data_IF_835320638091
#
_entry.id   IF_835320638091
#
_cell.length_a   1.000
_cell.length_b   1.000
_cell.length_c   1.000
_cell.angle_alpha   90.00
_cell.angle_beta   90.00
_cell.angle_gamma   90.00
#
_symmetry.space_group_name_H-M   'P 1'
#
loop_
_entity.id
_entity.type
_entity.pdbx_description
1 polymer ?
#
# COMPACT_ATOMS: atom_id res chain seq x y z
N UNK A 1 11.83 21.58 7.28
CA UNK A 1 12.88 20.59 8.00
C UNK A 1 12.38 19.97 9.18
N UNK A 2 11.89 18.91 8.88
CA UNK A 2 11.64 18.32 9.83
C UNK A 2 11.78 17.15 10.00
N UNK A 3 11.75 16.05 11.05
CA UNK A 3 12.17 14.84 11.20
C UNK A 3 11.21 13.60 10.44
N UNK A 4 11.26 12.63 9.85
CA UNK A 4 10.55 12.24 9.25
C UNK A 4 11.22 10.13 10.07
N UNK A 5 9.79 9.78 10.67
CA UNK A 5 9.40 8.05 10.83
C UNK A 5 9.59 7.34 9.57
N UNK A 6 10.41 6.31 9.45
CA UNK A 6 9.93 5.22 8.49
C UNK A 6 9.69 3.93 8.97
N UNK A 7 8.75 3.11 8.84
CA UNK A 7 8.47 2.07 8.97
C UNK A 7 9.12 0.89 8.13
N UNK A 8 9.78 0.02 8.46
CA UNK A 8 9.94 -1.08 7.43
C UNK A 8 9.49 -2.32 7.75
N UNK A 9 8.61 -2.75 7.22
CA UNK A 9 7.88 -4.53 7.93
C UNK A 9 8.55 -5.04 6.55
N UNK A 10 9.48 -5.76 6.94
CA UNK A 10 9.73 -7.05 6.16
C UNK A 10 9.40 -8.75 6.71
N UNK A 11 9.75 -9.91 5.78
CA UNK A 11 9.55 -11.08 6.49
C UNK A 11 9.87 -11.78 7.92
N UNK A 12 10.25 -11.11 8.51
CA UNK A 12 11.35 -11.50 9.87
C UNK A 12 11.31 -10.27 10.96
N UNK A 13 10.51 -9.55 10.46
CA UNK A 13 10.12 -8.44 11.55
C UNK A 13 10.55 -6.86 11.32
N UNK A 14 10.27 -5.98 11.85
CA UNK A 14 9.77 -4.06 11.70
C UNK A 14 11.36 -3.89 12.24
N UNK A 15 11.72 -2.63 11.14
CA UNK A 15 12.52 -1.57 11.71
C UNK A 15 12.50 -0.76 11.51
N UNK A 16 12.47 0.36 11.83
CA UNK A 16 11.78 1.45 13.02
C UNK A 16 13.58 2.95 12.11
N UNK A 17 13.07 3.45 11.60
CA UNK A 17 13.77 4.43 10.39
C UNK A 17 13.46 6.33 11.54
N UNK A 18 14.40 6.46 11.80
CA UNK A 18 14.78 7.97 12.11
C UNK A 18 15.73 8.90 11.65
N UNK A 19 15.40 9.91 11.16
CA UNK A 19 16.08 11.23 10.08
C UNK A 19 16.45 12.13 10.70
N UNK A 20 17.26 12.60 10.10
CA UNK A 20 17.70 13.70 10.12
C UNK A 20 16.45 14.72 9.82
N UNK A 21 16.55 16.50 10.44
CA UNK A 21 15.54 17.32 9.83
C UNK A 21 15.51 17.92 8.15
N UNK A 22 16.89 17.04 7.11
CA UNK A 22 16.77 17.50 5.91
C UNK A 22 16.53 15.66 5.59
N UNK A 23 16.28 14.66 6.18
CA UNK A 23 15.88 13.43 5.73
C UNK A 23 17.28 12.54 4.94
N UNK A 24 18.19 13.02 5.27
CA UNK A 24 19.60 12.43 4.89
C UNK A 24 20.19 11.33 5.29
N UNK A 25 20.17 11.58 6.55
CA UNK A 25 21.03 10.81 7.96
C UNK A 25 19.98 9.86 8.33
N UNK A 26 19.67 8.34 8.73
CA UNK A 26 18.73 7.76 9.15
C UNK A 26 19.52 6.95 9.80
N UNK A 27 19.09 6.76 11.04
CA UNK A 27 19.35 5.61 12.45
C UNK A 27 18.10 4.86 12.14
N UNK A 28 18.02 3.70 12.41
CA UNK A 28 17.60 2.18 12.86
C UNK A 28 17.37 1.66 13.78
N UNK A 29 16.26 1.20 14.56
CA UNK A 29 16.08 0.82 15.84
C UNK A 29 15.25 -0.80 15.28
N UNK A 30 15.43 -1.89 15.80
CA UNK A 30 14.81 -3.21 16.07
C UNK A 30 15.99 -4.39 15.69
N UNK A 31 15.43 -5.41 15.43
CA UNK A 31 14.13 -5.82 14.95
C UNK A 31 12.87 -6.24 16.34
N UNK A 32 11.74 -5.32 15.51
CA UNK A 32 10.21 -5.56 17.00
C UNK A 32 10.29 -7.09 16.06
N UNK A 33 8.90 -7.15 16.89
CA UNK A 33 8.37 -8.50 16.16
C UNK A 33 9.16 -9.75 15.48
N UNK A 34 10.42 -9.79 15.88
CA UNK A 34 11.03 -11.00 15.49
C UNK A 34 10.26 -12.40 15.27
N UNK A 35 10.69 -12.86 14.46
CA UNK A 35 10.57 -13.93 13.06
C UNK A 35 9.03 -13.60 12.96
N UNK A 36 8.66 -12.67 12.96
CA UNK A 36 7.24 -12.27 12.30
C UNK A 36 6.87 -11.52 10.62
N UNK A 37 6.01 -11.93 10.32
CA UNK A 37 6.20 -11.35 8.57
C UNK A 37 5.35 -10.28 8.66
N UNK A 38 5.98 -8.98 8.66
CA UNK A 38 5.41 -7.37 8.70
C UNK A 38 4.64 -7.27 7.16
N UNK A 39 3.43 -7.41 7.22
CA UNK A 39 3.00 -7.43 5.63
C UNK A 39 2.14 -5.61 5.38
N UNK A 40 1.80 -5.21 6.54
CA UNK A 40 1.05 -3.73 6.64
C UNK A 40 1.86 -2.93 8.08
N UNK A 41 1.81 -2.08 6.97
CA UNK A 41 2.46 -0.53 8.49
C UNK A 41 1.54 0.59 8.09
N UNK A 42 1.04 1.06 9.44
CA UNK A 42 0.39 2.42 8.98
C UNK A 42 0.36 3.12 10.05
N UNK A 43 0.65 4.77 9.55
CA UNK A 43 0.95 5.75 10.84
C UNK A 43 -0.36 6.90 10.89
N UNK A 44 -0.86 7.29 11.59
CA UNK A 44 -1.70 7.90 12.09
C UNK A 44 -1.36 8.98 12.43
N UNK A 45 -1.07 10.40 11.48
CA UNK A 45 -0.49 11.89 12.14
C UNK A 45 -1.90 12.90 12.43
N UNK A 46 -2.79 12.28 12.80
CA UNK A 46 -4.08 12.85 12.92
C UNK A 46 -4.05 13.46 14.62
N UNK A 47 -3.57 12.34 14.92
CA UNK A 47 -3.51 12.60 16.60
C UNK A 47 -2.48 13.95 17.21
N UNK A 48 -2.46 14.19 18.44
CA UNK A 48 -1.51 14.83 18.95
C UNK A 48 -0.37 14.33 19.00
N UNK A 49 -0.31 12.86 18.76
CA UNK A 49 1.33 12.55 18.55
C UNK A 49 1.13 11.31 17.53
N UNK A 50 2.13 10.95 16.73
CA UNK A 50 1.89 9.85 15.76
C UNK A 50 0.99 8.48 16.38
N UNK A 51 0.30 7.56 16.11
CA UNK A 51 0.06 6.52 16.24
C UNK A 51 0.66 5.15 15.38
N UNK A 52 1.60 4.56 15.60
CA UNK A 52 1.98 3.73 14.71
C UNK A 52 1.36 2.34 14.67
N UNK A 53 1.04 1.82 13.62
CA UNK A 53 0.33 0.41 13.41
C UNK A 53 1.00 -0.89 12.83
N UNK A 54 0.76 -1.91 13.03
CA UNK A 54 1.60 -3.27 12.42
C UNK A 54 0.85 -4.46 12.71
N UNK A 55 0.73 -4.72 10.76
CA UNK A 55 -0.07 -5.70 10.63
C UNK A 55 0.88 -7.40 11.02
N UNK A 56 1.49 -7.55 12.04
CA UNK A 56 2.21 -9.00 12.34
C UNK A 56 1.67 -10.54 12.01
N UNK A 57 2.87 -11.27 11.53
CA UNK A 57 2.04 -12.10 11.02
C UNK A 57 3.07 -13.54 11.98
N UNK A 58 2.77 -14.18 12.99
CA UNK A 58 3.74 -15.29 13.84
C UNK A 58 3.47 -16.84 12.88
N UNK A 59 4.46 -17.09 12.60
CA UNK A 59 3.97 -19.13 12.10
C UNK A 59 3.49 -19.66 13.36
N UNK A 60 3.58 -19.46 14.59
CA UNK A 60 3.21 -19.98 15.63
C UNK A 60 1.55 -19.37 16.37
N UNK A 61 1.33 -18.15 16.27
CA UNK A 61 0.81 -17.73 17.22
C UNK A 61 -0.37 -17.25 16.04
N UNK A 62 -0.09 -16.91 14.48
CA UNK A 62 -0.87 -15.89 13.55
C UNK A 62 -1.07 -15.13 13.64
N UNK A 63 -1.73 -14.42 12.90
CA UNK A 63 -1.82 -13.14 12.42
C UNK A 63 -2.41 -12.23 13.57
N UNK A 64 -2.15 -10.56 13.45
CA UNK A 64 -2.20 -9.90 14.62
C UNK A 64 -2.22 -8.12 14.27
N UNK A 65 -2.61 -7.48 14.96
CA UNK A 65 -2.73 -5.73 14.78
C UNK A 65 -2.24 -5.63 15.90
N UNK A 66 -0.70 -5.01 16.08
CA UNK A 66 -0.54 -4.23 17.31
C UNK A 66 -0.23 -2.42 16.39
N UNK A 67 -0.45 -1.85 18.15
CA UNK A 67 -0.04 -0.44 17.82
C UNK A 67 0.35 0.44 18.72
N UNK A 68 1.34 1.36 18.55
CA UNK A 68 2.20 2.49 19.87
C UNK A 68 1.97 3.81 19.37
N UNK A 69 2.27 4.31 20.59
CA UNK A 69 1.27 5.59 21.17
C UNK A 69 3.06 6.57 21.35
N UNK A 70 3.92 5.22 21.22
CA UNK A 70 5.34 6.41 21.98
C UNK A 70 6.24 6.27 20.53
N UNK A 71 5.98 6.12 19.61
CA UNK A 71 6.63 6.21 18.67
C UNK A 71 7.49 4.64 18.23
N UNK A 72 6.78 3.56 18.61
CA UNK A 72 7.54 2.38 18.66
C UNK A 72 8.48 2.02 19.75
N UNK A 73 8.46 2.77 20.94
CA UNK A 73 9.06 2.13 22.02
C UNK A 73 8.21 0.89 22.30
N UNK A 74 6.74 1.00 22.65
CA UNK A 74 6.37 0.23 22.95
C UNK A 74 5.13 -0.34 22.39
N UNK A 75 4.81 -1.79 22.40
CA UNK A 75 3.90 -2.23 21.15
C UNK A 75 2.48 -2.89 22.11
N UNK A 76 1.27 -2.29 21.55
CA UNK A 76 0.05 -2.66 22.79
C UNK A 76 -0.71 -3.80 21.44
N UNK A 77 -1.26 -5.06 22.33
CA UNK A 77 -2.43 -5.93 21.42
C UNK A 77 -3.33 -6.24 22.63
N UNK A 78 -4.60 -5.91 21.88
CA UNK A 78 -5.81 -5.95 23.11
C UNK A 78 -5.53 -7.95 23.19
N UNK A 79 -6.09 -8.36 24.53
CA UNK A 79 -6.09 -9.36 25.31
C UNK A 79 -7.25 -10.10 24.37
N UNK A 80 -7.88 -10.33 24.02
CA UNK A 80 -9.10 -10.54 23.22
C UNK A 80 -8.78 -10.86 21.52
N UNK A 81 -7.52 -10.56 21.27
CA UNK A 81 -7.23 -9.87 19.30
C UNK A 81 -7.70 -9.04 18.45
N UNK A 82 -7.01 -8.31 17.77
CA UNK A 82 -7.69 -6.76 17.55
C UNK A 82 -8.42 -7.55 16.11
N UNK A 83 -8.63 -8.53 15.64
CA UNK A 83 -9.17 -8.35 14.46
C UNK A 83 -10.26 -9.95 14.47
N UNK A 84 -11.03 -10.28 14.79
CA UNK A 84 -11.10 -11.57 14.00
C UNK A 84 -12.71 -12.04 13.92
N UNK A 85 -12.93 -13.18 12.83
CA UNK A 85 -13.70 -13.38 12.15
C UNK A 85 -15.18 -13.71 12.97
N UNK A 86 -16.89 -13.16 12.70
CA UNK A 86 -17.28 -13.29 14.04
C UNK A 86 -17.89 -15.07 14.04
N UNK A 87 -18.53 -15.45 14.91
CA UNK A 87 -18.64 -16.99 15.14
C UNK A 87 -19.78 -16.97 14.23
N UNK A 88 -19.50 -18.39 13.52
CA UNK A 88 -20.21 -19.27 12.76
C UNK A 88 -20.30 -18.23 10.76
N UNK A 89 -18.95 -17.73 10.78
CA UNK A 89 -18.59 -17.47 9.20
C UNK A 89 -16.98 -18.41 9.23
N UNK A 90 -17.44 -19.67 7.92
CA UNK A 90 -16.44 -20.38 7.66
C UNK A 90 -14.90 -19.76 7.15
N UNK A 91 -14.30 -18.89 7.96
CA UNK A 91 -13.13 -18.11 7.50
C UNK A 91 -12.59 -17.65 9.17
N UNK A 92 -11.13 -18.12 8.53
CA UNK A 92 -9.88 -17.29 9.70
C UNK A 92 -9.01 -16.09 9.09
N UNK A 93 -8.28 -15.42 9.76
CA UNK A 93 -7.94 -14.77 9.25
C UNK A 93 -6.28 -15.13 9.35
N UNK A 94 -5.87 -15.54 7.76
CA UNK A 94 -4.72 -15.40 7.58
C UNK A 94 -3.43 -14.09 7.56
N UNK A 95 -3.78 -13.19 7.01
CA UNK A 95 -3.03 -11.90 7.09
C UNK A 95 -3.64 -10.51 7.15
N UNK A 96 -2.99 -9.39 7.62
CA UNK A 96 -3.60 -7.93 7.46
C UNK A 96 -2.75 -7.55 6.52
N UNK A 97 -3.22 -7.24 4.92
CA UNK A 97 -2.53 -6.76 4.37
C UNK A 97 -1.97 -5.42 3.98
N UNK A 98 -3.13 -4.17 4.88
CA UNK A 98 -3.21 -2.95 4.73
C UNK A 98 -3.73 -2.69 6.34
N UNK A 99 -3.26 -1.21 7.14
CA UNK A 99 -3.43 -0.51 7.75
C UNK A 99 -3.96 0.78 7.19
N UNK A 100 -5.08 1.25 7.34
CA UNK A 100 -5.12 2.68 6.66
C UNK A 100 -5.97 3.57 8.00
N UNK A 101 -5.01 4.84 8.08
CA UNK A 101 -6.05 5.45 9.08
C UNK A 101 -7.08 6.54 7.97
N UNK A 102 -8.78 6.75 8.81
CA UNK A 102 -9.46 7.31 8.01
C UNK A 102 -9.44 8.52 7.82
N UNK A 103 -10.27 9.46 7.58
CA UNK A 103 -10.55 10.87 7.93
C UNK A 103 -11.42 10.95 9.29
N UNK A 104 -11.68 10.50 9.39
CA UNK A 104 -12.09 10.47 10.87
C UNK A 104 -11.81 10.35 12.14
N UNK A 105 -11.30 11.39 13.70
CA UNK A 105 -10.49 10.66 14.25
C UNK A 105 -10.76 9.49 14.93
N UNK A 106 -10.03 8.45 15.26
CA UNK A 106 -10.40 7.09 15.85
C UNK A 106 -10.67 6.07 14.58
N UNK A 107 -11.09 6.35 13.39
CA UNK A 107 -11.63 5.62 12.22
C UNK A 107 -10.06 5.11 11.46
N UNK A 108 -10.14 4.02 11.48
CA UNK A 108 -8.93 2.79 10.69
C UNK A 108 -9.80 1.85 10.29
N UNK A 109 -8.94 1.55 9.14
CA UNK A 109 -9.86 0.63 7.90
C UNK A 109 -8.34 -0.63 8.39
N UNK A 110 -8.66 -1.69 8.24
CA UNK A 110 -7.78 -2.66 7.95
C UNK A 110 -8.06 -3.69 6.95
N UNK A 111 -7.31 -3.88 5.55
CA UNK A 111 -7.55 -5.06 4.54
C UNK A 111 -7.02 -6.38 5.00
N UNK A 112 -7.50 -7.29 4.85
CA UNK A 112 -6.86 -8.36 5.44
C UNK A 112 -6.80 -9.60 3.96
N UNK A 113 -6.42 -10.90 4.68
CA UNK A 113 -6.63 -12.37 3.67
C UNK A 113 -7.68 -13.11 4.76
N UNK A 114 -8.26 -13.86 4.06
CA UNK A 114 -9.02 -13.74 2.98
C UNK A 114 -9.59 -12.34 2.71
N UNK A 115 -10.22 -12.24 1.60
CA UNK A 115 -11.13 -10.61 0.72
C UNK A 115 -11.45 -10.20 1.73
N UNK A 116 -11.51 -9.31 2.94
CA UNK A 116 -12.10 -8.57 3.84
C UNK A 116 -11.34 -7.18 4.65
N UNK A 117 -12.56 -6.49 4.14
CA UNK A 117 -12.59 -5.59 4.77
C UNK A 117 -13.09 -5.50 6.47
N UNK A 118 -12.10 -4.35 7.22
CA UNK A 118 -12.48 -4.37 8.80
C UNK A 118 -12.32 -2.67 9.14
N UNK A 119 -13.15 -2.47 9.79
CA UNK A 119 -13.32 -0.55 10.33
C UNK A 119 -13.32 -0.90 11.92
N UNK A 120 -12.01 -0.08 12.71
CA UNK A 120 -11.95 0.09 13.96
C UNK A 120 -12.56 1.85 14.36
N UNK A 121 -13.11 1.96 14.93
CA UNK A 121 -13.41 3.67 15.72
C UNK A 121 -13.11 3.41 16.74
N UNK A 122 -12.14 3.18 17.71
CA UNK A 122 -11.62 3.23 18.72
C UNK A 122 -9.71 3.68 18.37
N UNK A 123 -10.01 3.81 17.63
CA UNK A 123 -8.07 4.54 17.05
C UNK A 123 -7.70 2.73 16.68
N UNK A 124 -7.76 1.86 15.93
CA UNK A 124 -7.83 0.50 16.06
C UNK A 124 -7.16 -0.23 16.98
N UNK A 125 -7.44 0.15 18.03
CA UNK A 125 -7.77 -1.01 18.78
C UNK A 125 -8.37 -2.55 18.72
N UNK A 126 -9.51 -2.11 18.17
CA UNK A 126 -10.58 -3.43 18.01
C UNK A 126 -11.11 -3.10 16.36
N UNK A 127 -11.18 -3.93 16.05
CA UNK A 127 -11.77 -3.83 14.66
C UNK A 127 -13.31 -4.93 14.16
N UNK A 128 -14.32 -4.41 13.62
CA UNK A 128 -15.28 -4.95 13.30
C UNK A 128 -15.12 -5.24 11.74
N UNK A 129 -15.91 -6.15 11.28
CA UNK A 129 -16.21 -6.83 9.61
C UNK A 129 -17.34 -5.86 9.19
N UNK A 130 -16.53 -5.30 8.04
CA UNK A 130 -17.37 -4.29 7.06
C UNK A 130 -18.58 -5.38 6.37
N UNK A 131 -19.66 -5.75 6.91
CA UNK A 131 -20.83 -6.30 6.08
C UNK A 131 -20.61 -6.40 5.04
N UNK A 132 -20.48 -5.34 4.56
CA UNK A 132 -21.61 -4.68 3.14
C UNK A 132 -20.86 -5.22 2.11
N UNK A 133 -19.58 -5.13 2.42
CA UNK A 133 -18.33 -5.65 1.42
C UNK A 133 -18.35 -7.50 1.59
N UNK A 134 -18.11 -7.90 2.71
CA UNK A 134 -18.49 -9.56 3.15
C UNK A 134 -19.25 -10.52 2.49
N UNK A 135 -20.82 -9.67 2.22
CA UNK A 135 -21.95 -10.28 1.88
C UNK A 135 -22.33 -9.78 0.38
N UNK A 136 -21.24 -9.25 -0.35
CA UNK A 136 -21.74 -9.26 -1.40
C UNK A 136 -21.40 -9.77 -2.43
N UNK A 137 -22.28 -9.84 -3.29
CA UNK A 137 -22.71 -11.53 -4.09
C UNK A 137 -21.53 -11.57 -4.87
N UNK A 138 -20.49 -10.89 -5.08
CA UNK A 138 -19.55 -11.35 -6.13
C UNK A 138 -18.18 -12.01 -5.47
N UNK A 139 -18.24 -11.61 -3.88
CA UNK A 139 -17.19 -12.27 -2.95
C UNK A 139 -16.96 -14.10 -3.20
N UNK A 140 -17.79 -14.93 -3.52
CA UNK A 140 -17.84 -15.90 -3.64
C UNK A 140 -16.94 -16.20 -5.18
N UNK A 141 -17.14 -15.50 -5.97
CA UNK A 141 -16.19 -15.48 -7.30
C UNK A 141 -14.62 -14.90 -7.46
N UNK A 142 -14.30 -14.18 -6.04
CA UNK A 142 -13.53 -13.52 -5.83
C UNK A 142 -12.43 -14.48 -5.98
N UNK A 143 -11.11 -14.07 -6.78
CA UNK A 143 -10.13 -15.76 -6.53
C UNK A 143 -8.70 -15.13 -6.14
N UNK A 144 -7.90 -15.61 -5.74
CA UNK A 144 -6.78 -15.82 -5.23
C UNK A 144 -5.67 -14.96 -6.65
N UNK A 145 -5.14 -14.26 -6.07
CA UNK A 145 -3.46 -13.63 -7.08
C UNK A 145 -2.64 -14.82 -6.36
N UNK A 146 -1.26 -14.49 -6.67
CA UNK A 146 -0.22 -15.24 -6.28
C UNK A 146 0.52 -14.77 -4.95
N UNK A 147 -0.33 -13.69 -4.63
CA UNK A 147 0.27 -13.05 -3.58
C UNK A 147 -1.01 -13.44 -2.37
N UNK A 148 -2.20 -14.21 -2.83
CA UNK A 148 -2.71 -14.77 -1.64
C UNK A 148 -4.21 -13.94 -2.09
N UNK A 149 -5.55 -14.15 -1.63
CA UNK A 149 -6.40 -13.59 -1.99
C UNK A 149 -7.27 -12.63 -0.87
N UNK A 150 -6.99 -11.19 -0.80
CA UNK A 150 -6.35 -9.83 -0.31
C UNK A 150 -7.30 -8.69 -1.16
N UNK A 151 -8.20 -7.95 0.29
CA UNK A 151 -7.79 -6.78 0.30
C UNK A 151 -6.41 -5.72 0.71
N UNK A 152 -5.98 -5.54 0.06
CA UNK A 152 -4.59 -4.77 -0.07
C UNK A 152 -4.47 -3.15 -0.39
N UNK A 153 -5.49 -2.90 -0.99
CA UNK A 153 -5.66 -1.40 -1.10
C UNK A 153 -6.95 -1.09 -0.76
N UNK A 154 -6.83 -0.32 0.46
CA UNK A 154 -8.20 0.48 1.47
C UNK A 154 -7.59 2.11 0.99
N UNK A 155 -8.56 2.93 0.18
CA UNK A 155 -8.25 4.47 -0.35
C UNK A 155 -9.56 4.90 0.31
N UNK A 156 -9.64 5.63 1.73
CA UNK A 156 -10.36 6.48 2.09
C UNK A 156 -10.45 8.05 0.97
N UNK A 157 -12.04 8.33 1.00
CA UNK A 157 -11.99 9.40 0.38
C UNK A 157 -11.50 10.57 1.63
N UNK A 158 -10.86 11.77 0.96
CA UNK A 158 -9.99 12.82 2.32
C UNK A 158 -10.89 13.78 3.03
N UNK A 159 -12.16 13.64 2.15
CA UNK A 159 -13.07 15.05 2.55
C UNK A 159 -14.21 14.20 2.62
N UNK A 160 -15.29 12.63 2.23
CA UNK A 160 -15.78 12.42 2.45
C UNK A 160 -15.81 10.79 3.54
N UNK A 161 -16.46 10.77 4.61
CA UNK A 161 -15.95 9.71 5.46
C UNK A 161 -17.32 8.36 5.05
N UNK A 162 -18.29 8.96 4.02
CA UNK A 162 -19.11 7.91 3.51
C UNK A 162 -18.38 6.84 2.28
N UNK A 163 -16.63 8.06 1.85
CA UNK A 163 -16.58 7.15 0.80
C UNK A 163 -15.39 6.64 0.82
N UNK A 164 -15.23 5.54 0.25
CA UNK A 164 -14.04 4.39 0.69
C UNK A 164 -13.56 3.44 -0.86
N UNK A 165 -12.31 3.19 -1.55
CA UNK A 165 -12.22 2.35 -2.68
C UNK A 165 -11.18 1.15 -1.70
N UNK A 166 -11.86 -0.16 -2.67
CA UNK A 166 -10.54 -1.14 -2.08
C UNK A 166 -10.31 -1.57 -3.56
N UNK A 167 -9.44 -1.76 -3.33
CA UNK A 167 -8.51 -3.03 -4.44
C UNK A 167 -8.31 -4.67 -3.93
N UNK A 168 -8.34 -5.38 -4.83
CA UNK A 168 -8.09 -6.48 -4.39
C UNK A 168 -7.40 -7.53 -5.31
N UNK A 169 -6.73 -8.73 -5.41
CA UNK A 169 -5.78 -9.43 -6.22
C UNK A 169 -6.21 -11.02 -5.79
N UNK A 170 -7.24 -11.30 -6.75
CA UNK A 170 -7.96 -11.00 -7.63
C UNK A 170 -9.33 -10.77 -7.21
N UNK A 171 -10.18 -9.81 -7.76
CA UNK A 171 -11.32 -9.04 -7.81
C UNK A 171 -11.67 -7.89 -8.33
N UNK A 172 -10.65 -6.71 -8.38
CA UNK A 172 -10.82 -5.40 -8.75
C UNK A 172 -10.91 -4.56 -7.99
N UNK A 173 -11.33 -3.18 -7.91
CA UNK A 173 -11.96 -2.51 -7.34
C UNK A 173 -13.05 -2.32 -7.21
N UNK A 174 -13.63 -2.08 -5.91
CA UNK A 174 -14.89 -1.78 -5.13
C UNK A 174 -14.51 0.06 -4.78
N UNK A 175 -16.40 0.17 -4.39
CA UNK A 175 -16.34 1.33 -4.06
C UNK A 175 -17.77 1.18 -2.99
N UNK A 176 -17.33 2.82 -2.36
CA UNK A 176 -19.02 2.76 -1.43
C UNK A 176 -19.25 3.99 -1.45
N UNK A 177 -20.15 4.38 -1.30
CA UNK A 177 -20.35 6.22 -0.99
C UNK A 177 -21.85 6.14 0.15
N UNK A 178 -21.97 4.89 0.93
CA UNK A 178 -22.67 4.87 2.10
C UNK A 178 -21.91 4.46 3.35
N UNK A 179 -20.48 4.65 3.52
CA UNK A 179 -20.04 4.14 4.54
C UNK A 179 -19.77 2.34 4.84
N UNK A 180 -19.78 2.08 3.45
CA UNK A 180 -19.60 0.48 3.68
C UNK A 180 -21.01 -0.60 3.88
N UNK A 181 -22.03 -0.04 3.49
CA UNK A 181 -23.04 -0.44 3.82
C UNK A 181 -23.18 -1.64 2.36
N UNK A 182 -23.05 -0.88 1.37
CA UNK A 182 -23.06 -1.23 0.01
C UNK A 182 -21.79 -1.33 -0.96
N UNK A 183 -21.39 -1.73 -2.14
CA UNK A 183 -20.12 -1.97 -2.64
C UNK A 183 -20.46 -1.87 -4.26
N UNK A 184 -20.21 -1.49 -4.84
CA UNK A 184 -20.06 -1.44 -6.32
C UNK A 184 -18.73 -2.06 -7.03
N UNK A 185 -18.14 -2.33 -8.31
CA UNK A 185 -17.39 -2.56 -8.91
C UNK A 185 -17.40 -1.55 -9.66
N UNK A 186 -15.56 -1.18 -9.57
CA UNK A 186 -15.48 0.09 -10.62
C UNK A 186 -14.03 -0.64 -10.80
N UNK A 187 -14.05 -0.69 -12.44
CA UNK A 187 -13.40 -1.67 -13.32
C UNK A 187 -13.26 -1.16 -14.87
N UNK A 188 -14.55 -0.62 -15.17
CA UNK A 188 -14.39 -0.39 -16.02
C UNK A 188 -13.08 0.35 -17.27
N UNK A 189 -12.63 -0.58 -17.91
CA UNK A 189 -11.27 0.21 -18.47
C UNK A 189 -9.99 -0.68 -18.60
N UNK A 190 -10.47 -0.83 -17.01
CA UNK A 190 -8.89 -1.94 -16.33
C UNK A 190 -9.06 -3.59 -17.20
N UNK A 191 -8.35 -3.51 -17.51
CA UNK A 191 -8.45 -5.29 -18.46
C UNK A 191 -7.37 -6.47 -17.58
N UNK A 192 -8.37 -7.91 -17.84
CA UNK A 192 -8.24 -8.77 -17.03
C UNK A 192 -7.57 -9.95 -18.36
N UNK A 193 -6.77 -9.70 -18.17
CA UNK A 193 -5.99 -10.46 -19.91
C UNK A 193 -6.11 -12.07 -19.48
N UNK A 194 -6.01 -12.18 -18.41
CA UNK A 194 -5.60 -13.61 -18.02
C UNK A 194 -7.27 -14.61 -17.77
N UNK A 195 -8.48 -13.44 -17.97
CA UNK A 195 -10.21 -14.11 -18.14
C UNK A 195 -10.60 -13.87 -19.39
N UNK A 196 -11.63 -14.60 -19.84
CA UNK A 196 -12.32 -15.43 -21.32
C UNK A 196 -12.41 -13.95 -21.85
N UNK A 197 -13.09 -12.98 -20.92
CA UNK A 197 -13.77 -11.76 -21.19
C UNK A 197 -12.35 -10.56 -20.97
N UNK A 198 -11.59 -9.81 -21.94
CA UNK A 198 -10.58 -9.09 -20.78
C UNK A 198 -11.04 -7.71 -20.46
N UNK A 199 -12.50 -7.29 -20.72
CA UNK A 199 -13.18 -6.23 -19.77
C UNK A 199 -13.91 -6.49 -18.81
N UNK A 200 -13.74 -7.60 -18.06
CA UNK A 200 -15.44 -7.79 -17.32
C UNK A 200 -15.20 -6.85 -16.25
N UNK A 201 -16.38 -7.13 -15.44
CA UNK A 201 -17.19 -5.92 -14.62
C UNK A 201 -16.17 -6.44 -13.46
N UNK A 202 -15.58 -7.87 -13.05
CA UNK A 202 -14.92 -7.55 -12.07
C UNK A 202 -14.02 -8.71 -11.88
N UNK A 203 -12.82 -9.18 -11.18
CA UNK A 203 -11.72 -10.43 -11.56
C UNK A 203 -10.64 -9.70 -12.14
N UNK A 204 -10.36 -8.32 -11.64
CA UNK A 204 -9.05 -8.00 -12.20
C UNK A 204 -8.43 -7.83 -11.27
N UNK A 205 -6.85 -8.23 -11.75
CA UNK A 205 -6.03 -8.47 -10.54
C UNK A 205 -5.17 -6.83 -10.17
N UNK A 206 -6.12 -6.00 -9.54
CA UNK A 206 -5.31 -4.49 -9.22
C UNK A 206 -4.06 -5.11 -8.06
N UNK A 207 -2.97 -4.55 -8.75
CA UNK A 207 -2.18 -4.42 -7.82
C UNK A 207 -1.53 -2.64 -6.39
N UNK A 208 -2.25 -2.36 -7.15
CA UNK A 208 -2.31 -0.94 -6.05
C UNK A 208 -3.23 0.25 -6.82
N UNK A 209 -3.97 0.46 -5.47
CA UNK A 209 -4.58 2.29 -5.88
C UNK A 209 -4.13 3.37 -5.52
N UNK A 210 -3.77 4.85 -5.68
CA UNK A 210 -3.06 5.47 -5.14
C UNK A 210 -4.23 6.90 -5.67
N UNK A 211 -4.78 7.70 -4.92
CA UNK A 211 -5.39 9.02 -5.32
C UNK A 211 -4.94 10.42 -4.14
N UNK A 212 -4.71 11.48 -5.62
CA UNK A 212 -3.70 12.40 -4.55
C UNK A 212 -5.04 12.99 -3.80
N UNK A 213 -5.03 13.34 -2.35
CA UNK A 213 -5.99 13.84 -1.53
C UNK A 213 -6.60 15.41 -2.06
N UNK A 214 -5.49 16.56 -2.16
CA UNK A 214 -6.47 17.68 -2.65
C UNK A 214 -7.15 17.49 -4.15
N UNK A 215 -7.01 16.30 -5.02
CA UNK A 215 -8.20 16.27 -6.20
C UNK A 215 -8.15 14.90 -6.27
N UNK A 216 -8.99 14.23 -5.22
CA UNK A 216 -9.32 12.51 -5.02
C UNK A 216 -10.21 11.69 -6.04
N UNK A 217 -10.74 12.40 -7.25
CA UNK A 217 -11.55 12.01 -8.72
C UNK A 217 -9.91 11.75 -8.99
N UNK A 218 -8.98 12.08 -9.07
CA UNK A 218 -7.69 11.50 -10.01
C UNK A 218 -7.16 10.43 -9.30
N UNK A 219 -7.28 9.35 -10.08
CA UNK A 219 -6.53 8.00 -9.40
C UNK A 219 -5.86 7.02 -9.95
N UNK A 220 -5.15 6.50 -9.74
CA UNK A 220 -4.10 5.87 -10.60
C UNK A 220 -4.30 4.50 -9.89
N UNK A 221 -3.65 3.67 -10.97
CA UNK A 221 -3.84 2.20 -10.37
C UNK A 221 -2.54 1.87 -11.19
N UNK A 222 -1.67 0.61 -10.27
CA UNK A 222 -0.95 -0.31 -10.87
C UNK A 222 -1.77 -1.93 -11.28
N UNK A 223 -2.02 -2.65 -12.34
CA UNK A 223 -2.70 -3.68 -12.75
C UNK A 223 -1.88 -4.61 -12.96
N UNK A 224 -2.14 -5.99 -13.02
CA UNK A 224 -1.33 -7.04 -12.87
C UNK A 224 -0.91 -6.80 -14.36
N UNK A 225 -1.49 -6.48 -15.83
CA UNK A 225 -0.88 -5.97 -16.71
C UNK A 225 -1.43 -4.12 -16.85
N UNK A 226 -0.63 -3.61 -16.92
CA UNK A 226 -1.24 -1.87 -17.32
C UNK A 226 -0.94 -1.24 -16.18
N UNK A 227 -0.99 -0.28 -16.47
CA UNK A 227 -0.89 1.64 -15.71
C UNK A 227 -2.33 2.13 -16.22
N UNK A 228 -2.75 2.26 -14.78
CA UNK A 228 -3.85 3.14 -15.07
C UNK A 228 -4.70 4.51 -14.35
N UNK A 229 -5.29 5.19 -14.98
CA UNK A 229 -5.92 6.58 -14.83
C UNK A 229 -7.34 6.44 -14.58
N UNK A 230 -7.78 7.28 -13.80
CA UNK A 230 -9.37 7.32 -13.41
C UNK A 230 -9.19 8.87 -13.44
N UNK A 231 -9.97 10.07 -13.94
CA UNK A 231 -9.95 11.89 -13.80
C UNK A 231 -11.96 11.67 -13.37
N UNK A 232 -12.42 10.58 -13.35
CA UNK A 232 -13.75 10.35 -12.40
C UNK A 232 -14.13 9.53 -11.65
N UNK A 233 -12.94 9.58 -10.68
CA UNK A 233 -13.34 8.80 -9.28
C UNK A 233 -13.56 6.78 -9.21
N UNK A 234 -12.59 6.59 -10.33
CA UNK A 234 -12.51 4.99 -10.98
C UNK A 234 -14.02 4.53 -11.58
N UNK A 235 -14.81 5.63 -12.38
CA UNK A 235 -15.66 4.90 -12.86
C UNK A 235 -15.13 4.90 -14.68
N UNK A 236 -14.06 5.89 -15.05
CA UNK A 236 -13.64 4.86 -15.91
C UNK A 236 -11.97 5.41 -16.19
N UNK A 237 -11.23 4.24 -16.65
CA UNK A 237 -9.93 3.88 -16.31
C UNK A 237 -9.42 4.10 -17.69
N UNK A 238 -8.34 4.51 -17.75
CA UNK A 238 -7.30 4.62 -18.98
C UNK A 238 -6.02 4.11 -18.83
N UNK A 239 -5.53 3.24 -19.76
CA UNK A 239 -4.10 2.96 -19.79
C UNK A 239 -2.99 4.33 -20.06
N UNK A 240 -2.26 4.40 -18.58
CA UNK A 240 -0.89 5.24 -18.95
C UNK A 240 0.68 4.83 -18.91
N UNK A 241 0.36 3.45 -19.47
CA UNK A 241 1.39 2.65 -19.49
C UNK A 241 2.26 3.38 -20.27
N UNK A 242 2.45 4.15 -21.95
CA UNK A 242 2.77 4.10 -22.80
C UNK A 242 3.96 5.20 -22.35
N UNK A 243 5.13 4.78 -23.14
CA UNK A 243 6.85 5.47 -22.63
C UNK A 243 7.54 4.93 -21.11
N UNK A 244 6.41 3.50 -20.77
CA UNK A 244 7.19 2.85 -19.47
C UNK A 244 7.85 1.70 -20.18
N UNK A 245 8.68 1.38 -20.18
CA UNK A 245 9.44 -0.01 -20.22
C UNK A 245 8.90 -1.44 -20.11
N UNK A 246 8.35 -1.44 -19.37
CA UNK A 246 7.19 -2.21 -18.76
C UNK A 246 5.67 -1.69 -18.53
N UNK A 247 4.43 -2.83 -18.61
CA UNK A 247 3.32 -2.45 -18.00
C UNK A 247 3.29 -3.26 -16.55
N UNK A 248 3.61 -4.22 -16.47
CA UNK A 248 3.94 -5.14 -15.57
C UNK A 248 4.81 -4.18 -14.32
N UNK A 249 4.11 -4.27 -12.63
CA UNK A 249 4.79 -3.57 -11.57
C UNK A 249 3.96 -4.41 -10.38
N UNK A 250 4.35 -3.95 -9.55
CA UNK A 250 3.39 -4.13 -8.04
C UNK A 250 2.91 -2.51 -7.59
N UNK A 251 3.62 -1.57 -7.24
CA UNK A 251 3.34 -0.58 -6.19
C UNK A 251 3.29 0.52 -7.30
N UNK A 252 2.28 1.46 -7.40
CA UNK A 252 1.95 2.77 -7.75
C UNK A 252 1.94 4.13 -6.52
N UNK A 253 2.14 5.02 -6.23
CA UNK A 253 2.26 6.20 -5.26
C UNK A 253 1.87 7.57 -5.98
N UNK A 254 1.64 8.55 -5.14
CA UNK A 254 1.64 9.76 -5.77
C UNK A 254 2.09 10.95 -4.73
N UNK A 255 2.54 12.06 -5.41
CA UNK A 255 3.18 13.24 -5.14
C UNK A 255 2.33 13.49 -3.63
N UNK A 256 2.55 13.94 -2.43
CA UNK A 256 1.38 14.76 -1.84
C UNK A 256 1.05 16.12 -1.97
N UNK A 257 1.60 16.97 -3.38
CA UNK A 257 1.18 18.38 -3.36
C UNK A 257 1.10 18.56 -4.98
N UNK A 258 1.49 17.27 -5.54
CA UNK A 258 0.66 17.37 -7.00
C UNK A 258 0.43 16.38 -7.73
N UNK A 259 -0.86 16.86 -8.04
CA UNK A 259 -1.96 15.58 -8.15
C UNK A 259 -1.83 14.99 -9.93
N UNK A 260 -0.70 15.60 -10.48
CA UNK A 260 -0.37 14.79 -11.89
C UNK A 260 1.10 14.31 -11.51
N UNK A 261 1.40 13.95 -10.68
CA UNK A 261 2.78 13.36 -10.47
C UNK A 261 2.91 11.99 -9.53
N UNK A 262 3.06 11.12 -10.26
CA UNK A 262 3.07 9.70 -9.73
C UNK A 262 4.19 8.87 -10.37
N UNK A 263 4.17 7.87 -9.27
CA UNK A 263 4.96 7.00 -9.01
C UNK A 263 4.99 5.83 -9.44
N UNK A 264 6.28 4.72 -10.05
CA UNK A 264 5.84 3.15 -10.68
C UNK A 264 7.31 2.49 -10.09
N UNK A 265 7.40 1.41 -10.03
CA UNK A 265 8.35 0.61 -10.37
C UNK A 265 8.22 -0.24 -11.47
N UNK A 266 8.59 -0.25 -12.56
CA UNK A 266 8.46 -1.52 -13.44
C UNK A 266 8.96 -2.23 -13.67
N UNK A 267 8.00 -3.90 -13.80
CA UNK A 267 8.94 -5.34 -13.70
C UNK A 267 8.80 -5.92 -14.86
N UNK A 268 9.31 -6.86 -15.06
CA UNK A 268 9.60 -7.31 -16.77
C UNK A 268 7.91 -8.14 -17.26
N UNK A 269 7.87 -8.98 -16.37
CA UNK A 269 6.30 -9.48 -16.03
C UNK A 269 5.83 -10.19 -14.97
N UNK A 270 4.87 -10.85 -14.97
CA UNK A 270 4.54 -12.23 -13.90
C UNK A 270 5.19 -13.28 -13.37
N UNK A 271 5.69 -13.75 -14.53
CA UNK A 271 6.68 -14.77 -14.10
C UNK A 271 8.21 -14.23 -14.49
N UNK A 272 8.33 -13.27 -14.39
CA UNK A 272 9.70 -12.55 -14.19
C UNK A 272 9.88 -11.04 -13.88
N UNK A 273 9.66 -11.09 -12.60
CA UNK A 273 9.65 -10.01 -11.42
C UNK A 273 10.69 -9.21 -11.23
N UNK A 274 11.81 -9.58 -12.07
CA UNK A 274 13.28 -8.43 -12.54
C UNK A 274 12.58 -7.52 -12.83
N UNK A 275 13.29 -6.09 -12.80
CA UNK A 275 13.48 -4.74 -13.30
C UNK A 275 13.82 -5.25 -14.63
N UNK A 276 13.21 -4.23 -15.79
CA UNK A 276 13.56 -4.45 -17.05
C UNK A 276 15.11 -3.56 -17.22
N UNK A 277 16.35 -3.78 -17.91
CA UNK A 277 17.46 -4.01 -18.16
C UNK A 277 18.04 -4.83 -16.74
N UNK A 278 17.73 -5.39 -15.78
CA UNK A 278 18.20 -5.39 -14.49
C UNK A 278 18.78 -4.17 -13.69
N UNK A 279 18.23 -3.16 -13.37
CA UNK A 279 18.38 -1.70 -13.42
C UNK A 279 17.23 -1.19 -12.33
N UNK A 280 17.93 -0.87 -10.87
CA UNK A 280 16.96 -0.45 -10.14
C UNK A 280 16.41 1.25 -10.24
N UNK A 281 15.20 1.55 -10.63
CA UNK A 281 14.44 2.78 -11.59
C UNK A 281 13.56 2.89 -11.30
N UNK A 282 12.96 4.10 -10.22
CA UNK A 282 11.69 4.64 -9.92
C UNK A 282 11.47 5.24 -11.37
N UNK A 283 10.65 4.99 -11.65
CA UNK A 283 9.42 5.58 -12.86
C UNK A 283 8.77 6.59 -12.54
N UNK A 284 9.02 8.48 -12.77
CA UNK A 284 7.82 9.12 -12.08
C UNK A 284 7.60 9.78 -13.55
N UNK A 285 5.69 10.06 -13.59
CA UNK A 285 5.43 11.00 -14.26
C UNK A 285 5.08 12.35 -13.71
N UNK A 286 4.99 13.63 -14.09
CA UNK A 286 4.42 14.90 -14.09
C UNK A 286 3.15 15.52 -14.50
N UNK A 287 2.55 14.95 -15.59
CA UNK A 287 1.58 15.18 -16.45
C UNK A 287 0.22 13.90 -16.40
N UNK A 288 0.15 13.12 -15.11
CA UNK A 288 -0.70 12.30 -15.01
C UNK A 288 -0.49 10.97 -16.13
N UNK A 289 0.76 10.64 -16.56
CA UNK A 289 1.25 9.42 -16.79
C UNK A 289 1.55 9.51 -18.29
N UNK A 290 1.05 10.97 -18.99
CA UNK A 290 1.44 11.52 -20.94
C UNK A 290 2.71 11.00 -20.85
N UNK A 291 3.37 11.14 -20.13
CA UNK A 291 5.32 11.27 -19.80
C UNK A 291 5.78 10.32 -19.08
N UNK A 292 7.07 9.66 -19.47
CA UNK A 292 7.85 8.89 -18.03
C UNK A 292 9.13 8.83 -18.31
N UNK A 293 9.48 9.65 -16.63
CA UNK A 293 11.12 9.89 -17.01
C UNK A 293 11.39 8.97 -15.94
N UNK A 294 13.06 7.97 -15.76
CA UNK A 294 13.48 7.54 -14.87
C UNK A 294 14.59 7.95 -13.75
N UNK A 295 14.37 7.80 -12.73
CA UNK A 295 14.94 8.27 -11.39
C UNK A 295 15.49 7.34 -10.88
N UNK A 296 17.37 7.47 -10.74
CA UNK A 296 17.94 6.52 -10.46
C UNK A 296 19.17 7.07 -9.58
N UNK A 297 19.52 8.48 -9.83
CA UNK A 297 20.81 8.86 -9.42
C UNK A 297 20.83 8.63 -7.42
N UNK A 298 21.49 7.66 -7.22
CA UNK A 298 22.17 7.11 -5.81
C UNK A 298 21.32 6.08 -5.93
N UNK A 299 20.26 5.37 -6.28
CA UNK A 299 19.99 3.90 -6.62
C UNK A 299 20.97 3.07 -7.71
N UNK A 300 21.24 1.79 -7.18
CA UNK A 300 22.01 0.55 -7.52
C UNK A 300 21.70 0.73 -9.42
N UNK A 301 23.27 0.95 -9.51
CA UNK A 301 22.54 0.60 -11.39
C UNK A 301 21.93 -0.94 -11.74
N UNK A 302 22.28 -1.72 -10.68
CA UNK A 302 22.04 -3.13 -10.93
C UNK A 302 21.61 -3.38 -9.90
N UNK A 303 20.10 -4.00 -10.09
CA UNK A 303 18.93 -5.08 -9.31
C UNK A 303 18.39 -6.10 -9.75
N UNK A 304 17.75 -7.03 -9.44
CA UNK A 304 17.28 -8.40 -9.77
C UNK A 304 16.23 -8.62 -8.83
N UNK A 305 15.71 -7.74 -8.20
CA UNK A 305 14.73 -7.92 -6.85
C UNK A 305 13.63 -6.88 -7.14
N UNK A 306 12.38 -7.40 -6.77
CA UNK A 306 11.10 -6.09 -7.34
C UNK A 306 10.67 -5.27 -6.15
N UNK A 307 10.30 -4.27 -6.09
CA UNK A 307 9.06 -3.74 -4.95
C UNK A 307 8.02 -4.17 -4.93
N UNK A 308 7.81 -4.51 -3.89
CA UNK A 308 6.20 -4.78 -3.67
C UNK A 308 5.34 -3.78 -3.57
N UNK A 309 4.09 -4.29 -3.69
CA UNK A 309 2.94 -3.12 -3.46
C UNK A 309 2.93 -2.05 -2.46
N UNK A 310 3.30 -2.38 -1.64
CA UNK A 310 3.22 -1.35 -0.40
C UNK A 310 4.52 -1.09 -0.04
N UNK A 311 6.00 -1.64 -0.51
CA UNK A 311 7.57 -1.28 -0.43
C UNK A 311 7.70 0.31 -1.30
N UNK A 312 6.38 0.88 -1.85
CA UNK A 312 7.26 2.16 -2.40
C UNK A 312 6.00 3.38 -1.72
N UNK A 313 6.56 4.66 -1.01
CA UNK A 313 5.51 5.64 -0.57
C UNK A 313 6.19 6.58 -0.52
N UNK A 314 5.14 7.80 -0.38
CA UNK A 314 5.63 8.97 -0.10
C UNK A 314 5.27 9.59 1.35
N UNK A 315 6.03 10.97 1.80
CA UNK A 315 6.16 11.04 2.95
C UNK A 315 4.94 12.80 2.73
N UNK A 316 4.81 13.57 3.19
CA UNK A 316 4.14 14.45 3.34
C UNK A 316 5.33 16.16 3.18
N UNK A 317 6.20 15.75 3.53
CA UNK A 317 7.29 16.96 3.44
C UNK A 317 7.24 18.04 2.24
N UNK A 318 7.50 19.24 2.04
CA UNK A 318 8.17 19.88 0.91
C UNK A 318 9.71 20.46 1.02
N UNK A 319 10.14 19.55 0.24
CA UNK A 319 9.90 18.97 -1.08
C UNK A 319 9.59 17.20 -0.29
N UNK A 320 8.44 16.91 -1.24
CA UNK A 320 8.32 15.65 -0.57
C UNK A 320 9.04 14.50 -0.91
N UNK A 321 9.15 13.43 0.63
CA UNK A 321 9.91 12.43 0.56
C UNK A 321 9.07 10.91 -0.39
N UNK A 322 10.57 10.08 -0.62
CA UNK A 322 9.94 9.05 -1.54
C UNK A 322 11.32 7.83 -1.14
N UNK A 323 10.41 6.79 -0.92
CA UNK A 323 10.55 5.32 -0.42
C UNK A 323 10.00 4.48 -0.81
N UNK A 324 11.72 3.71 -1.05
CA UNK A 324 11.33 2.39 -1.61
C UNK A 324 12.72 1.17 -0.81
N UNK A 325 11.51 0.10 -0.89
CA UNK A 325 12.29 -1.00 -0.35
C UNK A 325 12.30 -2.02 -0.85
N UNK A 326 13.46 -2.88 -1.33
CA UNK A 326 13.62 -3.78 -2.28
C UNK A 326 13.37 -5.21 -1.42
N UNK A 327 13.35 -6.30 -2.50
CA UNK A 327 13.11 -7.75 -1.66
C UNK A 327 14.63 -8.12 -1.46
N UNK A 328 15.80 -7.83 -2.05
CA UNK A 328 17.29 -7.97 -1.34
C UNK A 328 17.42 -7.51 0.06
N UNK A 329 16.23 -6.77 0.94
CA UNK A 329 16.82 -6.23 2.05
C UNK A 329 17.38 -4.89 1.94
N UNK A 330 16.98 -4.29 1.06
CA UNK A 330 17.91 -2.71 0.79
C UNK A 330 16.32 -1.73 1.29
N UNK A 331 16.54 -0.14 1.27
CA UNK A 331 15.77 0.45 1.61
C UNK A 331 16.12 1.99 1.17
N UNK A 332 15.73 2.79 0.51
CA UNK A 332 16.45 3.85 -0.34
C UNK A 332 15.47 4.83 0.11
N UNK A 333 16.00 6.25 0.22
CA UNK A 333 15.02 7.54 0.42
C UNK A 333 15.60 8.44 -0.49
N UNK A 334 14.44 9.18 -0.48
CA UNK A 334 15.22 10.48 -1.74
C UNK A 334 13.90 11.70 -0.84
N UNK A 335 14.88 12.74 -0.88
CA UNK A 335 14.16 13.75 0.07
C UNK A 335 13.59 15.45 -0.82
N UNK A 336 13.89 14.72 -2.26
CA UNK A 336 13.54 15.77 -3.14
C UNK A 336 12.55 15.02 -4.43
N UNK A 337 11.18 14.39 -3.81
CA UNK A 337 10.48 13.96 -5.46
C UNK A 337 10.91 13.09 -5.85
N UNK A 338 12.34 12.07 -5.44
CA UNK A 338 12.65 11.35 -6.51
C UNK A 338 13.74 11.32 -7.28
N UNK A 339 14.31 12.61 -7.05
CA UNK A 339 15.54 12.97 -7.97
C UNK A 339 16.94 12.86 -7.14
N UNK A 340 17.19 12.84 -5.93
CA UNK A 340 17.92 12.28 -5.62
C UNK A 340 18.07 11.24 -4.46
N UNK A 341 18.64 10.01 -4.64
CA UNK A 341 18.70 9.14 -3.40
C UNK A 341 19.37 8.65 -2.38
N UNK A 342 19.61 8.73 -1.22
CA UNK A 342 20.11 7.66 -0.23
C UNK A 342 20.16 6.13 0.26
N UNK A 343 20.75 5.59 0.43
CA UNK A 343 20.37 3.98 1.06
C UNK A 343 20.65 4.35 3.03
N UNK A 344 19.17 3.64 3.27
CA UNK A 344 18.70 4.39 4.65
C UNK A 344 19.29 3.05 5.27
N UNK A 345 18.95 1.51 4.37
CA UNK A 345 19.71 0.49 5.28
C UNK A 345 19.88 -0.72 3.97
N UNK A 346 20.72 -1.95 4.34
CA UNK A 346 21.00 -2.93 3.41
C UNK A 346 21.20 -4.19 4.59
N UNK A 347 20.48 -5.51 3.69
CA UNK A 347 21.40 -6.36 4.37
C UNK A 347 20.25 -6.90 5.54
N UNK A 348 18.94 -6.12 5.38
CA UNK A 348 17.82 -6.41 5.71
C UNK A 348 17.19 -8.08 5.35
N UNK A 349 15.73 -8.29 6.19
CA UNK A 349 15.01 -9.51 5.40
C UNK A 349 14.35 -9.23 4.16
N UNK A 350 13.93 -9.72 2.77
CA UNK A 350 12.69 -9.25 2.45
C UNK A 350 11.71 -8.49 2.59
N UNK A 351 12.12 -6.81 2.04
CA UNK A 351 11.30 -5.40 2.14
C UNK A 351 9.69 -6.34 1.74
N UNK A 352 8.76 -5.84 2.63
CA UNK A 352 7.14 -6.40 2.36
C UNK A 352 6.36 -4.66 2.25
N UNK A 353 7.07 -4.00 2.72
CA UNK A 353 6.14 -2.38 3.33
C UNK A 353 6.95 -1.77 3.52
N UNK A 354 6.80 -0.40 3.15
CA UNK A 354 7.45 0.60 3.73
C UNK A 354 6.31 1.92 3.93
N UNK A 355 6.23 2.98 4.96
CA UNK A 355 5.39 3.95 5.49
C UNK A 355 6.30 4.63 5.97
N UNK A 356 6.48 5.85 5.42
CA UNK A 356 7.07 7.33 5.82
C UNK A 356 6.13 8.58 6.41
N UNK A 357 6.39 8.81 7.41
CA UNK A 357 5.66 10.17 8.18
C UNK A 357 6.91 10.96 8.20
N UNK A 358 6.37 12.60 8.13
CA UNK A 358 6.95 13.50 8.83
C UNK A 358 6.66 13.87 10.17
N UNK A 359 7.25 13.82 11.48
CA UNK A 359 6.70 14.53 13.02
C UNK A 359 7.17 15.62 13.19
#
# INVERSE_FOLDING_TARGET
MSEAVLLIGTKNGLWIGRSDAARREWSLSGPAFEMQGVYAVGIDTRGAQPRLFVGGTSEHWGPAVFHSDDLGQTWAEPPEGSIGFPAGTDASLERVWQIQPGVEPGVVYAGSQPSALWKSTDGGVTFELVRGLWDHPHREQWGAGFGGQAVHTVLPHPSDPARLSVAMSTGGVYQTTDGGASWSPANHGIKAYFLPDPDPEFGQCVHKLAAHPAVPERMFAQNHHGVYRSDDGGAIWKSIADGLPSDFGFPIAVHPHEPDTVYVFPLIADGNRMPPGSSCRVYRSRDAGATWEPLSNGLPEVSYVPVLRDALSTDTADPAGVYVGTRDGCVYASADAGDTWVEVASHLPDILTVRAAVI
#
